data_IF_491681112873
#
_entry.id   IF_491681112873
#
_cell.length_a   1.000
_cell.length_b   1.000
_cell.length_c   1.000
_cell.angle_alpha   90.00
_cell.angle_beta   90.00
_cell.angle_gamma   90.00
#
_symmetry.space_group_name_H-M   'P 1'
#
loop_
_entity.id
_entity.type
_entity.pdbx_description
1 polymer ?
#
# COMPACT_ATOMS: atom_id res chain seq x y z
N UNK A 1 -20.43 10.35 18.89
CA UNK A 1 -19.51 11.20 19.13
C UNK A 1 -18.77 11.35 20.84
N UNK A 2 -19.39 10.52 21.49
CA UNK A 2 -19.41 10.38 23.04
C UNK A 2 -17.14 9.64 22.70
N UNK A 3 -17.15 8.79 22.09
CA UNK A 3 -15.80 8.13 22.21
C UNK A 3 -14.78 9.28 21.94
N UNK A 4 -15.39 10.21 20.97
CA UNK A 4 -13.96 11.20 20.42
C UNK A 4 -13.40 11.46 21.29
N UNK A 5 -14.61 12.84 22.53
CA UNK A 5 -14.26 13.30 23.67
C UNK A 5 -13.41 12.49 24.35
N UNK A 6 -14.01 11.29 24.66
CA UNK A 6 -13.13 10.49 26.10
C UNK A 6 -11.54 10.41 25.62
N UNK A 7 -11.19 9.83 24.45
CA UNK A 7 -9.81 9.90 23.74
C UNK A 7 -9.51 11.26 23.64
N UNK A 8 -9.82 12.09 23.14
CA UNK A 8 -9.01 13.40 23.20
C UNK A 8 -8.66 13.71 24.74
N UNK A 9 -9.88 13.23 25.89
CA UNK A 9 -9.29 13.76 27.49
C UNK A 9 -8.65 12.89 27.81
N UNK A 10 -8.36 11.87 27.31
CA UNK A 10 -7.35 10.71 28.23
C UNK A 10 -6.08 11.07 27.19
N UNK A 11 -5.67 11.52 26.12
CA UNK A 11 -4.72 11.66 24.83
C UNK A 11 -3.91 13.18 25.72
N UNK A 12 -4.95 14.32 26.54
CA UNK A 12 -4.43 15.41 26.45
C UNK A 12 -3.47 14.98 28.62
N UNK A 13 -3.55 13.54 29.27
CA UNK A 13 -3.41 12.75 30.57
C UNK A 13 -2.17 12.26 30.06
N UNK A 14 -1.41 12.44 28.76
CA UNK A 14 -0.78 11.01 28.23
C UNK A 14 0.43 12.27 27.34
N UNK A 15 0.40 13.56 27.89
CA UNK A 15 1.32 14.17 27.31
C UNK A 15 2.59 14.86 27.97
N UNK A 16 3.56 14.50 28.60
CA UNK A 16 5.09 14.83 28.27
C UNK A 16 6.41 14.15 28.04
N UNK A 17 6.89 14.70 26.68
CA UNK A 17 7.95 14.01 26.33
C UNK A 17 8.35 12.88 25.89
N UNK A 18 7.16 12.25 24.54
CA UNK A 18 7.42 11.70 23.64
C UNK A 18 7.10 12.52 22.14
N UNK A 19 7.93 12.71 21.95
CA UNK A 19 7.80 13.08 19.93
C UNK A 19 6.97 13.50 19.24
N UNK A 20 6.92 15.15 19.48
CA UNK A 20 5.56 15.33 18.51
C UNK A 20 5.24 14.93 17.49
N UNK A 21 5.54 14.46 16.48
CA UNK A 21 5.27 13.06 15.26
C UNK A 21 4.75 12.12 15.48
N UNK A 22 4.60 11.69 16.97
CA UNK A 22 3.86 10.87 17.36
C UNK A 22 2.36 11.23 17.46
N UNK A 23 2.16 11.80 18.60
CA UNK A 23 0.82 12.49 18.46
C UNK A 23 0.17 12.87 17.66
N UNK A 24 0.37 13.30 16.27
CA UNK A 24 -0.14 13.27 15.01
C UNK A 24 -0.53 12.51 14.07
N UNK A 25 0.50 11.43 14.41
CA UNK A 25 0.45 10.20 13.97
C UNK A 25 -0.70 8.84 14.86
N UNK A 26 -0.77 9.03 15.55
CA UNK A 26 -1.67 8.47 16.98
C UNK A 26 -3.03 9.10 16.39
N UNK A 27 -3.33 10.40 16.39
CA UNK A 27 -4.68 11.07 16.50
C UNK A 27 -5.10 10.27 14.27
N UNK A 28 -3.83 10.72 13.35
CA UNK A 28 -3.92 10.31 12.35
C UNK A 28 -4.66 8.91 12.38
N UNK A 29 -4.11 8.02 12.79
CA UNK A 29 -4.42 6.26 12.83
C UNK A 29 -5.52 6.31 13.30
N UNK A 30 -6.28 7.13 14.25
CA UNK A 30 -6.96 7.11 15.79
C UNK A 30 -8.32 7.17 14.13
N UNK A 31 -8.77 8.76 13.62
CA UNK A 31 -9.39 8.89 12.83
C UNK A 31 -9.58 7.89 11.40
N UNK A 32 -8.66 7.59 10.44
CA UNK A 32 -8.64 6.77 9.92
C UNK A 32 -8.98 5.47 10.20
N UNK A 33 -9.30 4.32 11.71
CA UNK A 33 -9.51 3.36 12.22
C UNK A 33 -11.14 3.32 12.06
N UNK A 34 -11.41 5.01 12.56
CA UNK A 34 -13.05 4.94 12.86
C UNK A 34 -13.37 5.39 11.66
N UNK A 35 -12.95 5.75 10.57
CA UNK A 35 -13.59 5.39 9.36
C UNK A 35 -13.40 4.16 8.91
N UNK A 36 -12.71 3.41 9.01
CA UNK A 36 -12.89 2.34 8.17
C UNK A 36 -13.80 1.05 9.19
N UNK A 37 -13.91 1.48 10.26
CA UNK A 37 -15.13 0.67 11.15
C UNK A 37 -16.49 0.96 10.65
N UNK A 38 -16.22 1.71 10.66
CA UNK A 38 -17.90 2.42 10.47
C UNK A 38 -18.30 2.21 8.50
N UNK A 39 -17.14 1.89 7.75
CA UNK A 39 -17.76 1.45 6.80
C UNK A 39 -17.06 -0.08 6.28
N UNK A 40 -17.08 -0.87 7.72
CA UNK A 40 -17.37 -2.32 7.75
C UNK A 40 -16.17 -2.72 7.05
N UNK A 41 -15.02 -2.46 6.96
CA UNK A 41 -13.70 -2.87 6.28
C UNK A 41 -12.82 -3.57 7.78
N UNK A 42 -12.60 -5.01 7.53
CA UNK A 42 -11.74 -5.18 8.16
C UNK A 42 -10.42 -5.45 7.95
N UNK A 43 -9.24 -4.66 8.49
CA UNK A 43 -8.20 -4.47 8.95
C UNK A 43 -7.30 -4.96 9.76
N UNK A 44 -5.85 -5.41 9.78
CA UNK A 44 -5.11 -5.47 11.10
C UNK A 44 -3.76 -4.59 10.88
N UNK A 45 -3.51 -4.58 12.16
CA UNK A 45 -1.71 -4.38 12.30
C UNK A 45 -1.16 -4.77 12.12
N UNK A 46 0.47 -4.87 10.44
CA UNK A 46 1.09 -5.23 10.22
C UNK A 46 2.26 -4.67 9.90
N UNK A 47 3.61 -5.95 9.36
CA UNK A 47 4.88 -5.80 9.17
C UNK A 47 5.42 -4.79 10.22
N UNK A 48 6.39 -3.84 9.85
CA UNK A 48 6.96 -2.70 10.95
C UNK A 48 6.01 -2.37 12.18
N UNK A 49 4.46 -2.03 11.60
CA UNK A 49 3.49 -1.66 13.08
C UNK A 49 3.38 -2.63 13.54
N UNK A 50 2.98 -3.67 13.27
CA UNK A 50 2.71 -5.21 14.32
C UNK A 50 4.02 -5.15 15.11
N UNK A 51 5.23 -5.40 14.55
CA UNK A 51 6.75 -5.59 15.03
C UNK A 51 6.83 -4.64 16.15
N UNK A 52 6.93 -3.05 16.19
CA UNK A 52 6.75 -2.10 17.09
C UNK A 52 5.91 -2.74 18.14
N UNK A 53 4.23 -2.94 18.23
CA UNK A 53 3.30 -3.22 19.14
C UNK A 53 3.70 -4.63 19.72
N UNK A 54 3.81 -5.11 18.97
CA UNK A 54 4.15 -6.70 19.94
C UNK A 54 5.47 -6.74 20.68
N UNK A 55 6.26 -5.86 20.23
CA UNK A 55 8.08 -5.89 20.71
C UNK A 55 8.31 -4.63 21.82
N UNK A 56 7.79 -3.58 21.38
CA UNK A 56 7.56 -2.19 22.01
C UNK A 56 6.62 -2.03 22.60
N UNK A 57 5.37 -2.13 22.26
CA UNK A 57 3.80 -1.54 22.34
C UNK A 57 4.28 -0.12 21.72
N UNK A 58 4.85 0.50 21.14
CA UNK A 58 4.96 1.92 20.14
C UNK A 58 5.56 1.55 18.77
N UNK A 59 5.54 2.42 18.16
CA UNK A 59 6.04 2.90 16.59
C UNK A 59 7.40 2.80 17.07
N UNK A 60 7.72 1.51 16.13
CA UNK A 60 9.30 1.37 16.25
C UNK A 60 10.55 2.88 15.97
N UNK A 61 11.26 3.86 16.82
CA UNK A 61 12.00 4.66 16.51
C UNK A 61 12.63 5.19 15.53
N UNK A 62 12.37 5.79 14.63
CA UNK A 62 12.37 5.88 13.16
C UNK A 62 11.90 5.42 11.82
N UNK A 63 10.98 4.82 12.29
CA UNK A 63 10.18 4.17 11.21
C UNK A 63 8.82 5.36 10.89
N UNK A 64 9.14 5.50 9.20
CA UNK A 64 8.61 6.67 8.36
C UNK A 64 6.86 6.55 7.90
N UNK A 65 6.80 5.31 8.53
CA UNK A 65 5.17 4.87 7.90
C UNK A 65 4.47 3.93 8.70
N UNK A 66 3.29 4.06 8.89
CA UNK A 66 2.38 2.66 9.77
C UNK A 66 1.55 1.78 8.09
N UNK A 67 1.76 0.43 8.99
CA UNK A 67 1.15 -0.50 7.79
C UNK A 67 0.62 -1.62 9.12
N UNK A 68 -0.73 -1.09 7.59
CA UNK A 68 -2.28 -2.03 8.02
C UNK A 68 -2.30 -3.11 7.06
N UNK A 69 -2.87 -4.25 7.28
CA UNK A 69 -3.56 -5.34 6.20
C UNK A 69 -5.22 -4.87 5.91
N UNK A 70 -5.30 -5.46 4.99
CA UNK A 70 -7.05 -5.51 4.73
C UNK A 70 -6.87 -6.30 3.31
N UNK A 71 -8.48 -6.94 3.28
CA UNK A 71 -8.34 -8.14 1.98
C UNK A 71 -9.01 -7.31 1.22
N UNK A 72 -8.89 -6.99 -0.25
CA UNK A 72 -9.08 -6.78 -1.63
C UNK A 72 -10.23 -6.99 -1.92
N UNK A 73 -11.00 -7.76 -1.42
CA UNK A 73 -12.41 -7.58 -1.49
C UNK A 73 -13.45 -6.23 -0.87
N UNK A 74 -12.74 -5.72 0.14
CA UNK A 74 -13.24 -4.93 1.04
C UNK A 74 -12.73 -3.29 0.16
N UNK A 75 -12.30 -3.31 -1.43
CA UNK A 75 -11.85 -2.34 -1.71
C UNK A 75 -12.50 -1.49 -2.17
N UNK A 76 -13.59 -1.79 -2.21
CA UNK A 76 -14.46 -1.03 -3.20
C UNK A 76 -15.67 -0.16 -1.78
N UNK A 77 -15.60 -0.81 -0.56
CA UNK A 77 -15.71 0.27 0.75
C UNK A 77 -14.77 0.89 0.93
N UNK A 78 -13.56 0.80 0.88
CA UNK A 78 -12.29 1.61 0.90
C UNK A 78 -12.50 2.86 0.03
N UNK A 79 -12.79 2.65 -0.94
CA UNK A 79 -13.19 3.59 -2.63
C UNK A 79 -14.20 4.56 -1.75
N UNK A 80 -15.58 4.34 -1.70
CA UNK A 80 -16.40 4.64 -0.76
C UNK A 80 -16.18 5.68 -0.23
N UNK A 81 -15.12 5.79 1.05
CA UNK A 81 -14.92 6.48 1.67
C UNK A 81 -13.98 7.38 1.66
N UNK A 82 -13.25 7.28 0.44
CA UNK A 82 -12.38 8.17 0.27
C UNK A 82 -13.12 9.94 0.09
N UNK A 83 -13.99 10.33 -0.43
CA UNK A 83 -14.64 11.46 0.29
C UNK A 83 -14.37 12.28 1.32
N UNK A 84 -14.49 11.30 2.30
CA UNK A 84 -14.82 11.47 3.46
C UNK A 84 -13.23 11.64 4.50
N UNK A 85 -12.78 10.45 3.92
CA UNK A 85 -11.30 10.91 4.26
C UNK A 85 -10.32 12.29 3.69
N UNK A 86 -11.18 12.83 2.09
CA UNK A 86 -10.13 13.92 1.98
C UNK A 86 -11.36 15.06 2.12
N UNK A 87 -12.23 15.17 2.98
CA UNK A 87 -13.20 16.06 3.83
C UNK A 87 -12.33 16.06 5.57
N UNK A 88 -11.57 14.84 5.78
CA UNK A 88 -10.84 15.22 7.05
C UNK A 88 -9.26 15.97 6.78
N UNK A 89 -8.95 16.42 5.72
CA UNK A 89 -7.58 16.69 5.21
C UNK A 89 -6.82 15.47 4.92
N UNK A 90 -6.94 14.31 4.85
CA UNK A 90 -6.08 13.28 3.98
C UNK A 90 -6.13 13.22 2.44
N UNK A 91 -4.83 12.81 2.36
CA UNK A 91 -4.37 12.89 0.95
C UNK A 91 -4.40 11.08 0.70
N UNK A 92 -5.11 10.53 -0.40
CA UNK A 92 -4.89 9.04 -1.03
C UNK A 92 -4.28 9.05 -2.23
N UNK A 93 -3.34 8.00 -1.55
CA UNK A 93 -2.07 7.92 -2.89
C UNK A 93 -2.47 6.44 -3.14
N UNK A 94 -2.69 6.18 -4.24
CA UNK A 94 -2.98 5.13 -5.02
C UNK A 94 -1.90 4.43 -5.54
N UNK A 95 -1.35 3.58 -5.25
CA UNK A 95 -0.32 2.95 -6.25
C UNK A 95 -0.90 1.59 -6.85
N UNK A 96 -0.87 1.55 -7.92
CA UNK A 96 -1.50 0.59 -9.33
C UNK A 96 -0.44 0.45 -10.26
N UNK A 97 -0.50 -1.09 -10.89
CA UNK A 97 0.28 -1.57 -11.63
C UNK A 97 -0.01 -1.37 -12.88
N UNK A 98 0.41 -0.60 -14.12
CA UNK A 98 0.32 -0.23 -15.15
C UNK A 98 -0.13 -1.78 -16.05
N UNK A 99 0.75 -2.86 -15.95
CA UNK A 99 0.23 -4.59 -16.81
C UNK A 99 -1.26 -4.86 -16.62
N UNK A 100 -2.04 -4.94 -15.71
CA UNK A 100 -2.91 -5.50 -15.24
C UNK A 100 -4.10 -4.50 -14.98
N UNK A 101 -5.73 -5.11 -14.90
CA UNK A 101 -6.58 -4.12 -14.71
C UNK A 101 -7.17 -4.27 -13.40
N UNK A 102 -6.26 -4.38 -12.27
CA UNK A 102 -6.06 -4.54 -10.66
C UNK A 102 -5.07 -3.09 -10.05
N UNK A 103 -5.81 -2.47 -9.89
CA UNK A 103 -4.23 -1.54 -8.71
C UNK A 103 -4.15 -2.57 -7.94
N UNK A 104 -3.02 -2.15 -7.50
CA UNK A 104 -2.17 -2.47 -6.80
C UNK A 104 -2.73 -2.58 -5.20
N UNK A 105 -2.75 -3.85 -4.49
CA UNK A 105 -2.95 -4.18 -3.08
C UNK A 105 -2.10 -3.08 -2.20
N UNK A 106 -1.64 -1.75 -2.76
CA UNK A 106 -1.25 -0.89 -1.92
C UNK A 106 -1.60 0.46 -2.22
N UNK A 107 -2.58 0.81 -0.92
CA UNK A 107 -3.29 2.39 -1.41
C UNK A 107 -2.35 3.44 0.34
N UNK A 108 -1.92 4.51 0.40
CA UNK A 108 -1.33 4.99 1.13
C UNK A 108 -2.06 6.21 2.04
N UNK A 109 -2.53 6.59 2.55
CA UNK A 109 -2.75 7.72 3.31
C UNK A 109 -1.93 8.32 4.24
N UNK A 110 -2.34 9.95 3.92
CA UNK A 110 -1.52 10.97 4.54
C UNK A 110 -2.01 11.91 4.82
N UNK A 111 -1.97 12.51 6.00
CA UNK A 111 -2.35 13.91 6.55
C UNK A 111 -1.28 14.38 7.87
N UNK A 112 -0.86 14.53 8.44
CA UNK A 112 -0.38 15.36 8.96
C UNK A 112 1.05 14.48 9.99
N UNK A 113 0.43 13.39 10.63
CA UNK A 113 1.48 12.19 11.08
C UNK A 113 1.65 11.02 9.59
N UNK A 114 2.30 10.19 10.36
CA UNK A 114 2.87 9.20 9.26
C UNK A 114 2.12 8.59 8.54
N UNK A 115 2.85 8.33 6.76
CA UNK A 115 2.13 7.89 6.19
C UNK A 115 1.13 6.58 6.43
N UNK A 116 0.57 6.32 6.27
CA UNK A 116 -0.30 4.84 6.60
C UNK A 116 -0.23 4.30 5.12
N UNK A 117 -0.01 3.02 5.71
CA UNK A 117 0.11 2.16 4.35
C UNK A 117 -1.56 1.29 4.42
N UNK A 118 -2.26 0.88 3.53
CA UNK A 118 -2.91 -0.11 3.35
C UNK A 118 -2.99 -1.27 2.51
N UNK A 119 -2.18 -2.12 2.84
CA UNK A 119 -1.97 -3.41 1.89
C UNK A 119 -2.96 -4.40 1.93
N UNK A 120 -3.55 -4.72 0.53
CA UNK A 120 -4.78 -4.83 0.35
C UNK A 120 -4.26 -6.32 -0.36
N UNK A 121 -4.97 -7.98 0.17
CA UNK A 121 -4.52 -8.71 -0.60
C UNK A 121 -5.74 -9.87 -1.06
N UNK A 122 -5.40 -9.92 -1.98
CA UNK A 122 -6.14 -11.55 -2.67
C UNK A 122 -5.75 -12.87 -1.86
N UNK A 123 -6.65 -13.81 -1.89
CA UNK A 123 -5.92 -15.56 -1.48
C UNK A 123 -5.81 -15.89 -2.68
N UNK A 124 -4.50 -16.45 -2.54
CA UNK A 124 -4.42 -17.22 -3.64
C UNK A 124 -3.78 -18.59 -3.30
N UNK A 125 -4.52 -19.82 -3.71
CA UNK A 125 -3.38 -21.12 -3.14
C UNK A 125 -3.21 -21.03 -2.09
N UNK A 126 -3.92 -20.44 -0.49
CA UNK A 126 -3.31 -20.37 0.80
C UNK A 126 -2.68 -19.49 0.66
N UNK A 127 -2.01 -18.86 0.13
CA UNK A 127 -1.53 -17.08 0.34
C UNK A 127 -2.38 -16.10 -0.11
N UNK A 128 -1.93 -14.90 0.69
CA UNK A 128 -2.27 -13.77 0.92
C UNK A 128 -1.93 -12.82 -0.03
N UNK A 129 -1.90 -12.72 -1.23
CA UNK A 129 -0.76 -11.79 -2.19
C UNK A 129 -1.42 -10.49 -2.90
N UNK A 130 -0.43 -9.82 -2.66
CA UNK A 130 -0.64 -8.41 -3.35
C UNK A 130 0.48 -7.98 -4.26
N UNK A 131 -0.06 -7.10 -5.21
CA UNK A 131 0.71 -6.65 -6.06
C UNK A 131 1.59 -5.57 -5.95
N UNK A 132 2.90 -5.11 -6.46
CA UNK A 132 3.93 -4.06 -6.58
C UNK A 132 4.49 -4.05 -7.80
N UNK A 133 4.12 -2.51 -8.13
CA UNK A 133 5.26 -2.55 -9.49
C UNK A 133 5.84 -1.07 -9.26
N UNK A 134 7.40 -1.22 -9.80
CA UNK A 134 8.62 -0.45 -9.55
C UNK A 134 8.92 0.37 -10.94
N UNK A 135 8.59 1.54 -10.43
CA UNK A 135 9.68 2.76 -11.86
C UNK A 135 10.98 2.49 -11.68
N UNK A 136 12.05 2.03 -12.71
CA UNK A 136 13.21 2.28 -12.50
C UNK A 136 13.61 3.43 -13.07
N UNK A 137 12.78 4.28 -14.00
CA UNK A 137 13.51 5.18 -14.79
C UNK A 137 12.40 6.11 -14.33
N UNK A 138 12.82 8.07 -15.55
CA UNK A 138 11.91 8.53 -15.73
C UNK A 138 10.72 8.28 -16.46
N UNK A 139 10.94 7.61 -17.82
CA UNK A 139 10.15 7.09 -18.71
C UNK A 139 9.26 6.31 -18.10
N UNK A 140 9.40 5.36 -17.52
CA UNK A 140 8.26 4.30 -16.95
C UNK A 140 7.45 5.18 -15.39
N UNK A 141 7.93 6.04 -14.80
CA UNK A 141 7.34 7.32 -14.01
C UNK A 141 6.45 7.67 -15.24
N UNK A 142 6.50 8.50 -16.02
CA UNK A 142 5.63 8.84 -17.15
C UNK A 142 4.87 8.33 -17.92
N UNK A 143 4.98 6.90 -18.19
CA UNK A 143 4.27 5.76 -18.64
C UNK A 143 3.53 5.48 -17.35
N UNK A 144 3.33 5.17 -16.10
CA UNK A 144 2.72 5.08 -15.00
C UNK A 144 1.55 6.48 -14.96
N UNK A 145 2.25 7.77 -14.93
CA UNK A 145 0.93 8.71 -15.17
C UNK A 145 -0.08 8.69 -15.70
N UNK A 146 0.51 8.28 -17.24
CA UNK A 146 -0.68 7.99 -18.22
C UNK A 146 -1.53 6.83 -18.40
N UNK A 147 -0.86 5.80 -17.51
CA UNK A 147 -1.96 5.31 -17.39
C UNK A 147 -2.82 5.15 -16.13
N UNK A 148 -1.94 5.82 -15.45
CA UNK A 148 -3.16 5.92 -14.11
C UNK A 148 -4.31 6.95 -14.95
N UNK A 149 -4.05 7.97 -15.38
CA UNK A 149 -5.08 9.16 -16.52
C UNK A 149 -6.44 7.72 -16.84
N UNK A 150 -5.86 7.07 -17.70
CA UNK A 150 -6.23 5.75 -18.63
C UNK A 150 -7.40 5.32 -17.86
N UNK A 151 -7.39 4.42 -16.46
CA UNK A 151 -7.40 3.49 -15.37
C UNK A 151 -8.65 4.37 -14.57
N UNK A 152 -8.19 5.44 -14.04
CA UNK A 152 -9.15 6.27 -12.72
C UNK A 152 -9.71 7.53 -13.66
N UNK A 153 -9.29 7.95 -14.95
CA UNK A 153 -9.84 8.95 -15.44
C UNK A 153 -10.09 10.81 -14.39
N UNK A 154 -8.27 10.37 -13.78
CA UNK A 154 -8.45 11.13 -12.86
C UNK A 154 -6.72 11.53 -12.70
N UNK A 155 -5.76 12.93 -13.24
CA UNK A 155 -4.85 13.36 -12.95
C UNK A 155 -4.50 13.09 -11.26
N UNK A 156 -2.97 12.61 -11.45
CA UNK A 156 -2.21 12.15 -10.27
C UNK A 156 -2.32 13.44 -9.04
N UNK A 157 -2.65 13.42 -8.53
CA UNK A 157 -2.21 14.59 -6.93
C UNK A 157 -1.45 15.33 -7.17
N UNK A 158 -0.20 14.87 -7.17
CA UNK A 158 1.50 14.50 -7.44
C UNK A 158 1.40 15.78 -8.52
N UNK A 159 1.05 15.45 -9.66
CA UNK A 159 1.07 16.43 -10.97
C UNK A 159 0.63 18.04 -11.01
N UNK A 160 -0.50 17.48 -10.12
CA UNK A 160 -1.11 19.13 -9.89
C UNK A 160 -0.21 19.91 -9.09
N UNK A 161 0.59 19.40 -7.89
CA UNK A 161 1.81 20.17 -7.29
C UNK A 161 2.57 20.67 -8.19
N UNK A 162 2.99 19.88 -9.21
CA UNK A 162 3.95 20.66 -10.15
C UNK A 162 4.06 22.02 -10.62
N UNK A 163 2.34 22.34 -10.98
CA UNK A 163 1.94 23.10 -11.66
C UNK A 163 1.48 24.28 -10.74
N UNK A 164 1.99 25.27 -10.08
CA UNK A 164 2.14 26.23 -9.66
C UNK A 164 0.50 27.48 -10.46
N UNK A 165 -0.02 27.49 -11.45
CA UNK A 165 -0.52 28.23 -12.09
C UNK A 165 -2.24 27.88 -11.58
N UNK A 166 -2.97 28.52 -10.32
CA UNK A 166 -4.52 27.66 -10.18
C UNK A 166 -5.42 27.75 -11.42
N UNK A 167 -5.58 28.75 -12.64
CA UNK A 167 -6.29 28.94 -13.66
C UNK A 167 -5.87 27.55 -14.21
N UNK A 168 -4.62 27.08 -14.36
CA UNK A 168 -4.11 25.92 -15.29
C UNK A 168 -4.66 24.48 -14.53
N UNK A 169 -4.32 24.49 -13.14
CA UNK A 169 -5.05 23.66 -12.79
C UNK A 169 -6.06 23.93 -12.44
N UNK A 170 -7.14 24.54 -12.66
CA UNK A 170 -8.93 24.40 -12.95
C UNK A 170 -8.98 23.70 -14.22
N UNK A 171 -8.25 24.51 -15.20
CA UNK A 171 -8.70 23.98 -16.50
C UNK A 171 -8.66 22.49 -16.55
N UNK A 172 -7.51 21.94 -16.21
CA UNK A 172 -6.64 21.00 -16.48
C UNK A 172 -8.06 19.71 -15.36
N UNK A 173 -8.30 20.47 -14.16
CA UNK A 173 -9.67 19.32 -13.85
C UNK A 173 -10.99 19.63 -14.22
N UNK A 174 -11.18 20.85 -15.20
CA UNK A 174 -12.21 20.20 -15.86
C UNK A 174 -12.46 19.93 -17.07
N UNK A 175 -11.15 19.67 -17.81
CA UNK A 175 -10.65 18.48 -18.74
C UNK A 175 -10.93 17.32 -18.20
N UNK A 176 -10.12 17.13 -17.12
CA UNK A 176 -10.28 15.39 -16.77
C UNK A 176 -11.84 15.10 -15.99
N UNK A 177 -12.69 16.20 -16.05
CA UNK A 177 -13.84 15.69 -15.80
C UNK A 177 -14.59 15.30 -17.18
N UNK A 178 -14.70 16.20 -18.29
CA UNK A 178 -15.32 15.87 -19.37
C UNK A 178 -14.07 14.47 -19.86
N UNK A 179 -13.13 14.37 -19.96
CA UNK A 179 -12.43 12.98 -20.47
C UNK A 179 -13.38 11.79 -19.34
N UNK A 180 -13.43 12.24 -18.39
CA UNK A 180 -14.25 10.94 -17.35
C UNK A 180 -15.26 10.41 -17.67
N UNK A 181 -16.29 11.44 -18.34
CA UNK A 181 -17.72 11.44 -18.70
C UNK A 181 -17.37 10.38 -20.21
N UNK A 182 -16.73 10.85 -20.83
CA UNK A 182 -16.32 10.31 -22.45
C UNK A 182 -16.11 8.64 -22.26
N UNK A 183 -14.73 8.44 -21.39
CA UNK A 183 -14.36 7.66 -20.92
C UNK A 183 -15.84 6.71 -20.12
N UNK A 184 -16.41 7.09 -19.67
CA UNK A 184 -17.82 6.19 -19.09
C UNK A 184 -18.41 5.31 -20.12
N UNK A 185 -18.29 5.78 -21.26
CA UNK A 185 -19.46 5.35 -22.39
C UNK A 185 -18.66 4.50 -23.49
N UNK A 186 -19.37 3.30 -23.43
CA UNK A 186 -19.44 1.72 -23.41
C UNK A 186 -18.51 2.32 -24.59
N UNK A 187 -18.74 2.83 -25.65
CA UNK A 187 -17.90 2.97 -26.70
C UNK A 187 -16.96 3.34 -27.10
N UNK A 188 -16.27 4.01 -25.59
CA UNK A 188 -14.52 4.34 -25.85
C UNK A 188 -14.04 2.99 -24.71
N UNK A 189 -14.41 2.26 -24.22
CA UNK A 189 -13.87 1.24 -23.41
C UNK A 189 -13.00 0.50 -24.08
N UNK A 190 -13.40 -0.10 -25.55
CA UNK A 190 -12.31 -0.78 -26.06
C UNK A 190 -10.89 0.27 -26.95
N UNK A 191 -11.30 1.17 -26.68
CA UNK A 191 -10.22 1.70 -27.41
C UNK A 191 -9.07 2.27 -25.34
N UNK A 192 -9.78 2.57 -24.80
CA UNK A 192 -8.71 2.81 -23.44
C UNK A 192 -8.36 1.83 -23.03
N UNK A 193 -9.11 0.55 -23.21
CA UNK A 193 -8.38 -1.04 -22.56
C UNK A 193 -7.27 -1.07 -23.72
N UNK A 194 -7.14 -0.94 -25.32
CA UNK A 194 -6.14 -0.96 -25.80
C UNK A 194 -4.99 0.20 -25.42
N UNK A 195 -5.55 1.09 -25.49
CA UNK A 195 -3.72 2.14 -24.87
C UNK A 195 -3.99 1.66 -23.49
N UNK A 196 -4.33 1.25 -22.53
CA UNK A 196 -4.01 0.60 -21.06
C UNK A 196 -2.66 -0.36 -21.73
N UNK A 197 -3.28 -1.26 -22.17
CA UNK A 197 -2.58 -2.83 -22.63
C UNK A 197 -0.81 -2.55 -23.53
N UNK A 198 -1.25 -1.55 -24.76
CA UNK A 198 -0.14 -0.74 -25.39
C UNK A 198 1.12 0.18 -24.91
N UNK A 199 0.69 0.39 -23.69
CA UNK A 199 1.18 2.00 -22.97
C UNK A 199 2.01 0.97 -21.37
N UNK A 200 1.03 0.03 -20.85
CA UNK A 200 1.74 -1.21 -20.33
C UNK A 200 2.97 -1.98 -21.28
N UNK A 201 3.17 -2.30 -22.32
CA UNK A 201 3.82 -3.55 -23.10
C UNK A 201 5.12 -1.66 -23.06
N UNK A 202 5.19 -1.00 -23.19
CA UNK A 202 6.45 -0.16 -23.19
C UNK A 202 6.90 -0.05 -21.58
N UNK A 203 5.89 0.25 -20.86
CA UNK A 203 6.40 0.49 -19.75
C UNK A 203 7.34 -0.87 -19.39
N UNK A 204 6.84 -2.26 -19.29
CA UNK A 204 7.76 -3.09 -19.08
C UNK A 204 9.08 -3.20 -19.80
N UNK A 205 8.84 -2.97 -21.10
CA UNK A 205 10.34 -2.75 -22.00
C UNK A 205 10.81 -1.82 -21.51
N UNK A 206 10.97 -0.49 -21.21
CA UNK A 206 11.50 0.61 -20.76
C UNK A 206 11.80 -0.05 -19.36
N UNK A 207 11.65 -1.07 -18.65
CA UNK A 207 12.56 -1.00 -17.38
C UNK A 207 11.14 -0.85 -16.40
N UNK A 208 10.06 -1.27 -16.31
CA UNK A 208 8.87 -1.49 -15.47
C UNK A 208 9.35 -2.51 -14.72
N UNK A 209 9.29 -2.40 -13.31
CA UNK A 209 9.59 -4.08 -12.75
C UNK A 209 7.52 -4.38 -12.42
N UNK A 210 7.36 -5.29 -12.17
CA UNK A 210 6.18 -6.01 -11.59
C UNK A 210 6.67 -7.02 -10.32
N UNK A 211 6.48 -6.83 -9.08
CA UNK A 211 6.28 -7.52 -7.99
C UNK A 211 5.25 -8.03 -7.80
N UNK A 212 5.26 -9.34 -6.77
CA UNK A 212 4.79 -10.12 -5.86
C UNK A 212 5.11 -10.22 -4.04
N UNK A 213 4.46 -9.61 -3.25
CA UNK A 213 4.36 -10.12 -2.00
C UNK A 213 3.34 -11.27 -2.40
N UNK A 214 3.49 -12.50 -1.43
CA UNK A 214 2.88 -13.24 -1.07
C UNK A 214 3.56 -13.40 0.18
N UNK A 215 2.33 -14.11 1.28
CA UNK A 215 1.95 -14.36 2.88
C UNK A 215 1.12 -15.60 2.88
N UNK A 216 1.42 -16.20 3.84
CA UNK A 216 0.67 -17.99 4.08
C UNK A 216 -0.79 -17.19 4.52
N UNK A 217 -1.76 -17.45 3.80
CA UNK A 217 -2.79 -16.85 4.14
C UNK A 217 -3.59 -17.10 5.64
N UNK A 218 -2.92 -18.27 6.28
CA UNK A 218 -3.15 -18.88 7.50
C UNK A 218 -2.80 -17.78 8.41
N UNK A 219 -1.89 -16.86 7.89
CA UNK A 219 -2.03 -15.66 9.82
C UNK A 219 -3.17 -15.29 9.63
N UNK A 220 -3.73 -14.87 8.30
CA UNK A 220 -4.56 -13.72 8.48
C UNK A 220 -6.37 -14.44 8.16
N UNK A 221 -6.12 -15.30 8.68
CA UNK A 221 -8.11 -16.06 9.10
C UNK A 221 -7.95 -16.16 10.31
N UNK A 222 -7.32 -16.45 11.11
CA UNK A 222 -8.21 -15.76 12.76
C UNK A 222 -7.11 -14.39 13.29
N UNK A 223 -7.75 -13.62 13.90
CA UNK A 223 -7.59 -12.46 15.17
C UNK A 223 -8.06 -12.28 16.19
N UNK A 224 -6.92 -11.78 16.69
CA UNK A 224 -6.89 -11.22 18.37
C UNK A 224 -6.92 -9.61 18.72
N UNK A 225 -7.64 -9.43 19.50
CA UNK A 225 -7.67 -7.53 19.59
C UNK A 225 -6.30 -7.36 20.73
N UNK A 226 -5.27 -6.31 19.95
CA UNK A 226 -4.67 -5.93 21.17
C UNK A 226 -4.71 -4.30 21.03
N UNK A 227 -4.16 -4.07 22.33
CA UNK A 227 -4.21 -2.36 22.97
C UNK A 227 -2.82 -1.67 21.88
N UNK A 228 -3.42 -0.73 21.60
CA UNK A 228 -1.90 0.51 20.20
C UNK A 228 -2.37 1.78 20.72
N UNK A 229 -1.72 2.02 21.62
CA UNK A 229 -1.78 3.89 21.66
C UNK A 229 -3.89 4.18 22.44
N UNK A 230 -3.78 3.30 23.15
CA UNK A 230 -5.40 3.33 24.25
C UNK A 230 -6.38 3.05 22.92
N UNK A 231 -6.09 2.41 21.56
CA UNK A 231 -6.79 1.72 20.59
C UNK A 231 -7.21 0.33 20.72
N UNK A 232 -8.27 -0.19 20.75
CA UNK A 232 -7.99 -2.06 20.16
C UNK A 232 -7.86 -2.24 18.66
N UNK A 233 -6.94 -2.50 18.50
CA UNK A 233 -6.72 -3.35 16.92
C UNK A 233 -6.47 -4.25 16.85
N UNK A 234 -7.04 -4.76 15.24
CA UNK A 234 -6.69 -6.44 15.56
C UNK A 234 -5.08 -6.58 14.54
N UNK A 235 -4.93 -7.93 15.29
CA UNK A 235 -3.61 -8.73 14.82
C UNK A 235 -3.51 -10.09 14.46
N UNK A 236 -2.89 -10.72 13.58
CA UNK A 236 -2.94 -12.23 13.51
C UNK A 236 -2.84 -12.59 14.87
N UNK A 237 -3.92 -13.73 15.17
CA UNK A 237 -3.82 -14.63 16.40
C UNK A 237 -2.59 -15.14 17.10
N UNK A 238 -1.79 -16.14 15.66
CA UNK A 238 0.11 -16.16 15.88
C UNK A 238 0.65 -15.50 15.22
N UNK A 239 0.37 -14.21 16.03
CA UNK A 239 1.25 -12.81 15.84
C UNK A 239 2.98 -13.11 15.60
N UNK A 240 3.55 -13.70 16.72
CA UNK A 240 4.48 -14.12 17.12
C UNK A 240 5.77 -15.18 16.13
N UNK A 241 4.45 -16.23 15.64
CA UNK A 241 5.09 -16.97 15.05
C UNK A 241 5.03 -16.08 13.27
N UNK A 242 4.11 -15.51 12.81
CA UNK A 242 4.11 -14.44 11.89
C UNK A 242 5.17 -13.50 11.35
N UNK A 243 5.58 -12.87 12.80
CA UNK A 243 6.72 -11.95 12.77
C UNK A 243 7.77 -12.83 12.97
N UNK A 244 7.87 -13.73 13.71
CA UNK A 244 9.34 -15.05 13.18
C UNK A 244 9.79 -15.27 12.32
N UNK A 245 8.58 -15.47 11.40
CA UNK A 245 8.92 -15.96 9.83
C UNK A 245 9.46 -14.53 8.95
N UNK A 246 8.59 -13.64 9.38
CA UNK A 246 8.98 -12.12 8.77
C UNK A 246 10.27 -11.25 8.72
N UNK A 247 10.45 -11.73 10.21
CA UNK A 247 11.52 -10.99 10.27
C UNK A 247 12.93 -12.03 11.31
N UNK A 248 12.76 -12.78 11.45
CA UNK A 248 13.91 -14.08 11.77
C UNK A 248 13.53 -14.33 13.49
N UNK A 249 14.28 -15.11 14.05
CA UNK A 249 13.98 -15.71 15.58
C UNK A 249 14.56 -14.38 16.59
N UNK A 250 15.37 -13.78 15.96
CA UNK A 250 15.80 -12.30 16.95
C UNK A 250 14.88 -11.53 16.40
N UNK A 251 13.35 -11.35 15.61
CA UNK A 251 12.96 -10.44 16.05
C UNK A 251 12.59 -9.73 16.66
N UNK A 252 12.44 -9.77 18.12
CA UNK A 252 12.07 -9.17 19.28
C UNK A 252 12.96 -8.66 19.94
N UNK A 253 14.56 -8.65 19.52
CA UNK A 253 15.61 -7.69 19.77
C UNK A 253 16.01 -7.05 18.42
N UNK A 254 15.46 -6.51 17.42
CA UNK A 254 15.13 -5.44 16.22
C UNK A 254 15.98 -4.32 16.96
N UNK A 255 16.81 -3.65 16.62
CA UNK A 255 17.90 -2.77 16.47
C UNK A 255 17.23 -1.58 15.97
N UNK A 256 16.86 -0.79 16.70
CA UNK A 256 16.19 0.55 16.08
C UNK A 256 17.84 1.62 15.09
N UNK A 257 18.66 1.06 15.64
CA UNK A 257 19.84 2.33 14.79
C UNK A 257 20.40 1.08 13.59
N UNK A 258 20.00 -0.16 13.35
CA UNK A 258 20.75 -1.17 12.53
C UNK A 258 19.81 -0.79 11.38
N UNK A 259 20.06 -0.47 10.32
CA UNK A 259 20.00 -0.74 8.92
C UNK A 259 19.62 -2.82 8.68
N UNK A 260 18.44 -2.67 9.56
CA UNK A 260 18.41 -4.12 10.27
C UNK A 260 17.14 -4.88 10.63
N UNK A 261 15.85 -5.65 9.66
CA UNK A 261 15.00 -6.30 9.92
C UNK A 261 14.87 -6.77 8.19
N UNK A 262 16.07 -7.50 7.62
CA UNK A 262 15.34 -7.86 6.35
C UNK A 262 13.73 -8.80 6.73
N UNK A 263 12.78 -8.28 5.92
CA UNK A 263 11.90 -8.91 5.63
C UNK A 263 11.88 -10.17 5.14
N UNK A 264 11.32 -10.99 5.37
CA UNK A 264 12.23 -12.31 5.30
C UNK A 264 10.61 -13.06 4.05
N UNK A 265 9.69 -13.06 5.11
CA UNK A 265 8.47 -13.36 4.11
C UNK A 265 8.19 -12.44 2.94
N UNK A 266 7.94 -11.45 2.58
CA UNK A 266 7.86 -11.32 1.22
C UNK A 266 9.15 -11.41 0.17
N UNK A 267 8.29 -12.91 -0.15
CA UNK A 267 9.25 -13.06 -1.32
C UNK A 267 8.73 -12.44 -2.43
N UNK A 268 9.60 -11.09 -2.98
CA UNK A 268 9.47 -10.47 -3.62
C UNK A 268 10.21 -10.99 -5.11
N UNK A 269 8.68 -11.99 -5.89
CA UNK A 269 9.40 -12.11 -7.09
C UNK A 269 9.04 -11.06 -8.15
N UNK A 270 10.39 -10.73 -8.94
CA UNK A 270 10.19 -9.52 -10.00
C UNK A 270 10.03 -10.40 -11.10
N UNK A 271 9.72 -10.04 -12.10
CA UNK A 271 9.32 -10.33 -13.72
C UNK A 271 10.28 -9.60 -14.62
N UNK A 272 11.19 -10.61 -15.91
CA UNK A 272 11.96 -10.00 -16.06
C UNK A 272 11.39 -8.79 -17.60
N UNK A 273 12.15 -7.97 -18.09
CA UNK A 273 11.49 -7.05 -18.95
C UNK A 273 11.20 -7.44 -20.03
N UNK A 274 11.07 -8.69 -20.69
CA UNK A 274 10.92 -9.08 -22.14
C UNK A 274 10.34 -10.48 -21.98
N UNK A 275 9.14 -10.54 -20.98
CA UNK A 275 8.17 -11.03 -20.94
C UNK A 275 6.52 -10.87 -21.24
N UNK A 276 6.62 -11.51 -22.72
CA UNK A 276 5.02 -11.79 -23.05
C UNK A 276 4.16 -12.29 -22.50
N UNK A 277 3.51 -12.07 -21.92
CA UNK A 277 2.04 -12.62 -20.77
C UNK A 277 1.03 -12.63 -21.65
N UNK A 278 0.71 -13.40 -22.23
CA UNK A 278 -0.89 -13.66 -22.71
C UNK A 278 -1.79 -14.83 -21.42
N UNK A 279 -2.71 -15.28 -21.64
CA UNK A 279 -3.87 -15.30 -21.43
C UNK A 279 -3.95 -16.54 -19.94
N UNK A 280 -3.09 -17.38 -20.50
CA UNK A 280 -2.58 -18.23 -19.37
C UNK A 280 -2.35 -17.35 -17.95
N UNK A 281 -3.18 -16.13 -17.76
CA UNK A 281 -2.71 -15.59 -16.50
C UNK A 281 -1.64 -16.13 -15.47
N UNK A 282 -0.67 -15.78 -15.31
CA UNK A 282 0.64 -16.61 -14.84
C UNK A 282 0.38 -17.35 -13.90
N UNK A 283 0.16 -18.64 -14.81
CA UNK A 283 -0.45 -19.89 -14.50
C UNK A 283 0.61 -20.35 -13.02
N UNK A 284 1.34 -19.57 -12.48
CA UNK A 284 2.25 -18.86 -11.89
C UNK A 284 2.27 -18.03 -10.93
N UNK A 285 1.47 -17.15 -10.78
CA UNK A 285 0.95 -16.86 -9.77
C UNK A 285 0.56 -18.29 -8.99
N UNK A 286 -0.15 -19.39 -9.75
CA UNK A 286 -0.15 -20.53 -9.29
C UNK A 286 0.94 -21.61 -9.47
N UNK A 287 2.32 -21.20 -8.90
CA UNK A 287 2.45 -22.02 -7.88
C UNK A 287 3.31 -21.35 -6.51
N UNK A 288 2.76 -20.08 -6.22
CA UNK A 288 3.70 -19.00 -5.64
C UNK A 288 5.28 -18.87 -5.87
N UNK A 289 5.67 -19.88 -6.64
CA UNK A 289 5.74 -19.14 -7.75
C UNK A 289 6.41 -20.68 -8.64
N UNK A 290 6.51 -22.09 -7.83
CA UNK A 290 6.63 -23.24 -8.25
C UNK A 290 6.91 -23.37 -6.98
N UNK A 291 6.57 -23.56 -5.83
CA UNK A 291 6.45 -23.30 -4.86
C UNK A 291 7.90 -22.18 -3.43
N UNK A 292 7.90 -21.22 -4.31
CA UNK A 292 8.40 -19.88 -3.78
C UNK A 292 9.99 -19.80 -4.36
N UNK A 293 10.15 -20.92 -4.92
CA UNK A 293 10.99 -20.62 -6.03
C UNK A 293 12.10 -21.26 -6.14
N UNK A 294 12.54 -22.56 -6.76
CA UNK A 294 13.77 -23.25 -7.50
C UNK A 294 14.23 -22.95 -8.80
N UNK A 295 14.68 -21.69 -8.96
CA UNK A 295 14.76 -21.27 -10.45
C UNK A 295 14.49 -19.52 -10.88
N UNK A 296 14.34 -18.50 -10.19
CA UNK A 296 13.76 -17.38 -10.17
C UNK A 296 15.01 -16.55 -9.14
N UNK A 297 15.31 -15.50 -9.58
CA UNK A 297 16.58 -14.89 -8.69
C UNK A 297 15.40 -14.44 -8.01
N UNK A 298 15.62 -14.80 -6.85
CA UNK A 298 14.97 -14.24 -5.68
C UNK A 298 15.93 -12.91 -5.24
N UNK A 299 15.18 -11.81 -5.66
CA UNK A 299 15.60 -10.20 -4.81
C UNK A 299 15.27 -10.59 -3.48
N UNK A 300 16.15 -11.23 -2.60
CA UNK A 300 15.82 -10.97 -0.97
C UNK A 300 16.27 -9.30 -1.25
N UNK A 301 15.59 -8.74 -0.83
CA UNK A 301 15.48 -7.35 0.21
C UNK A 301 17.30 -6.68 0.77
N UNK A 302 18.11 -7.48 0.21
CA UNK A 302 19.33 -7.25 0.85
C UNK A 302 19.92 -6.03 -0.29
N UNK A 303 20.35 -5.22 0.53
CA UNK A 303 21.09 -4.32 -0.02
C UNK A 303 20.55 -2.75 -0.72
N UNK A 304 19.91 -2.07 0.36
CA UNK A 304 20.01 -0.33 -0.50
C UNK A 304 20.74 -0.57 -1.26
N UNK A 305 20.61 -0.31 -2.48
CA UNK A 305 21.68 0.26 -3.75
C UNK A 305 22.22 1.63 -2.73
N UNK A 306 23.31 1.29 -2.34
CA UNK A 306 23.77 2.50 -2.45
C UNK A 306 25.35 2.35 -3.25
N UNK A 307 24.19 3.21 -4.59
CA UNK A 307 24.05 3.81 -5.36
C UNK A 307 24.45 5.35 -5.54
N UNK A 308 25.41 5.72 -5.09
CA UNK A 308 25.83 7.58 -5.58
C UNK A 308 24.87 7.82 -6.95
N UNK A 309 24.55 8.66 -6.91
CA UNK A 309 24.01 9.25 -8.36
C UNK A 309 24.53 10.55 -8.06
N UNK A 310 25.93 10.59 -8.36
CA UNK A 310 26.49 11.50 -9.02
C UNK A 310 25.77 12.12 -10.29
#
# INVERSE_FOLDING_TARGET
>A
MIGMRSYCQRMSELTCERFGGEMETVRDLCELKILLEKAGIHFWLQSGTLLGCMAFGHIIPGDRDIDLGMWMRDRCKFVAIIPQLRALGFRVIENYDPGRETLHGLVSVKRDGLLIHLKMYEEVNGYAVMGIARNTNLSTKILRNIIHILYFNEIPEHLLQLCDNSVLIGLIQIFSKILRIAFRQKFFQPIRSALIAVFSRFWRKWGGLYGIVAIPAHYFFKFRHTEFYGMKFLVPANSESYLREEYGDDWKRFDPSGKGGLEKISHIVVSPSNYNMNEERQKRLKAVAYEVAPGAKLVLRSKKDDGQFS
#
